data_IF_021170543767
#
_entry.id   IF_021170543767
#
_cell.length_a   1.000
_cell.length_b   1.000
_cell.length_c   1.000
_cell.angle_alpha   90.00
_cell.angle_beta   90.00
_cell.angle_gamma   90.00
#
_symmetry.space_group_name_H-M   'P 1'
#
loop_
_entity.id
_entity.type
_entity.pdbx_description
1 polymer ?
#
# COMPACT_ATOMS: atom_id res chain seq x y z
N UNK A 1 -4.95 -32.17 19.51
CA UNK A 1 -5.96 -31.47 20.36
C UNK A 1 -7.52 -31.62 19.87
N UNK A 2 -8.19 -31.43 20.35
CA UNK A 2 -9.52 -31.90 21.42
C UNK A 2 -10.29 -31.29 19.91
N UNK A 3 -9.61 -30.17 19.73
CA UNK A 3 -10.62 -28.76 18.43
C UNK A 3 -9.60 -28.28 17.19
N UNK A 4 -10.27 -28.33 15.84
CA UNK A 4 -9.84 -28.38 14.98
C UNK A 4 -9.47 -26.35 14.54
N UNK A 5 -8.43 -25.75 14.02
CA UNK A 5 -8.72 -24.69 13.25
C UNK A 5 -9.77 -24.17 12.79
N UNK A 6 -10.33 -24.99 12.14
CA UNK A 6 -11.83 -24.72 11.07
C UNK A 6 -12.94 -24.38 11.77
N UNK A 7 -12.52 -24.84 13.35
CA UNK A 7 -14.20 -25.00 14.31
C UNK A 7 -13.71 -23.65 14.98
N UNK A 8 -12.21 -23.32 15.21
CA UNK A 8 -12.29 -21.66 15.63
C UNK A 8 -12.50 -21.16 14.66
N UNK A 9 -12.22 -21.02 14.06
CA UNK A 9 -12.54 -20.07 12.55
C UNK A 9 -13.94 -20.05 12.27
N UNK A 10 -14.77 -21.17 12.29
CA UNK A 10 -16.52 -21.08 12.19
C UNK A 10 -16.95 -20.20 13.82
N UNK A 11 -16.59 -20.54 14.14
CA UNK A 11 -16.65 -19.74 16.25
C UNK A 11 -16.61 -18.60 16.44
N UNK A 12 -15.09 -17.68 15.26
CA UNK A 12 -14.90 -16.16 15.38
C UNK A 12 -15.62 -15.65 14.53
N UNK A 13 -15.98 -16.51 13.35
CA UNK A 13 -16.75 -15.59 12.17
C UNK A 13 -17.61 -15.51 12.73
N UNK A 14 -18.42 -16.45 13.44
CA UNK A 14 -20.00 -16.10 13.91
C UNK A 14 -20.51 -15.56 14.80
N UNK A 15 -19.39 -14.97 16.12
CA UNK A 15 -19.08 -14.56 16.85
C UNK A 15 -19.14 -12.71 16.31
N UNK A 16 -18.23 -12.65 15.42
CA UNK A 16 -18.07 -11.20 14.53
C UNK A 16 -19.52 -10.92 13.65
N UNK A 17 -19.99 -11.89 13.28
CA UNK A 17 -20.73 -11.47 12.58
C UNK A 17 -22.30 -11.73 12.89
N UNK A 18 -22.87 -11.88 14.02
CA UNK A 18 -23.66 -12.26 14.95
C UNK A 18 -24.49 -13.44 14.16
N UNK A 19 -24.19 -14.49 12.80
CA UNK A 19 -25.22 -14.80 12.59
C UNK A 19 -24.18 -16.30 11.77
N UNK A 20 -24.72 -18.03 11.88
CA UNK A 20 -24.32 -18.78 11.32
C UNK A 20 -24.32 -18.56 10.23
N UNK A 21 -25.51 -18.39 9.41
CA UNK A 21 -25.67 -18.00 7.80
C UNK A 21 -24.59 -16.95 7.58
N UNK A 22 -24.55 -15.99 7.92
CA UNK A 22 -23.41 -14.84 7.32
C UNK A 22 -21.97 -15.40 7.61
N UNK A 23 -21.53 -16.39 8.79
CA UNK A 23 -20.56 -16.68 8.76
C UNK A 23 -20.06 -17.98 7.42
N UNK A 24 -21.09 -18.90 7.48
CA UNK A 24 -21.35 -19.67 6.32
C UNK A 24 -20.87 -19.01 4.85
N UNK A 25 -21.65 -17.77 4.85
CA UNK A 25 -21.44 -17.10 3.63
C UNK A 25 -19.77 -16.68 3.21
N UNK A 26 -19.28 -15.82 4.29
CA UNK A 26 -17.65 -15.50 4.62
C UNK A 26 -16.96 -16.88 4.12
N UNK A 27 -17.29 -17.76 4.90
CA UNK A 27 -16.32 -19.50 5.15
C UNK A 27 -16.43 -19.97 3.49
N UNK A 28 -17.38 -19.86 2.76
CA UNK A 28 -17.81 -20.23 1.62
C UNK A 28 -18.19 -22.07 1.99
N UNK A 29 -18.74 -21.84 2.87
CA UNK A 29 -19.26 -22.99 3.69
C UNK A 29 -20.85 -23.13 4.19
N UNK A 30 -21.65 -24.33 3.81
CA UNK A 30 -22.99 -24.31 3.85
C UNK A 30 -23.32 -23.85 6.01
N UNK A 31 -24.24 -23.16 5.87
CA UNK A 31 -24.81 -23.11 7.55
C UNK A 31 -24.64 -24.09 7.79
N UNK A 32 -24.99 -25.31 7.79
CA UNK A 32 -24.90 -27.05 8.24
C UNK A 32 -23.23 -27.23 8.92
N UNK A 33 -22.87 -27.04 7.82
CA UNK A 33 -21.02 -27.09 7.86
C UNK A 33 -20.65 -26.14 9.36
N UNK A 34 -21.03 -25.11 9.49
CA UNK A 34 -20.62 -23.97 10.66
C UNK A 34 -20.84 -24.54 11.64
N UNK A 35 -22.59 -24.62 11.85
CA UNK A 35 -23.09 -25.04 12.72
C UNK A 35 -22.88 -26.41 13.72
N UNK A 36 -22.41 -27.54 12.42
CA UNK A 36 -21.96 -28.59 13.47
C UNK A 36 -20.23 -28.01 13.97
N UNK A 37 -19.31 -27.80 13.25
CA UNK A 37 -18.26 -27.10 13.26
C UNK A 37 -17.83 -26.18 15.11
N UNK A 38 -18.68 -25.57 15.32
CA UNK A 38 -19.54 -25.01 16.18
C UNK A 38 -20.03 -26.08 17.56
N UNK A 39 -20.69 -26.83 17.20
CA UNK A 39 -21.02 -27.60 17.88
C UNK A 39 -20.21 -28.66 18.80
N UNK A 40 -19.28 -29.32 17.39
CA UNK A 40 -17.91 -30.27 18.02
C UNK A 40 -16.83 -29.31 18.58
N UNK A 41 -17.07 -28.17 18.69
CA UNK A 41 -15.93 -26.96 19.61
C UNK A 41 -16.40 -27.26 20.90
N UNK A 42 -17.85 -27.03 21.06
CA UNK A 42 -18.42 -26.92 22.44
C UNK A 42 -18.45 -28.01 22.76
N UNK A 43 -18.21 -29.24 22.17
CA UNK A 43 -18.45 -30.30 23.01
C UNK A 43 -17.07 -30.69 23.62
N UNK A 44 -16.32 -30.52 22.30
CA UNK A 44 -14.59 -30.64 22.71
C UNK A 44 -14.32 -29.64 24.04
N UNK A 45 -14.83 -28.73 24.15
CA UNK A 45 -14.55 -27.76 25.14
C UNK A 45 -15.29 -28.10 26.80
N UNK A 46 -16.29 -28.65 26.36
CA UNK A 46 -17.63 -28.62 27.48
C UNK A 46 -18.56 -27.81 28.08
N UNK A 47 -18.30 -26.41 27.20
CA UNK A 47 -19.15 -25.64 27.48
C UNK A 47 -19.50 -24.80 26.09
N UNK A 48 -20.98 -24.06 26.32
CA UNK A 48 -21.61 -23.98 25.21
C UNK A 48 -21.22 -22.12 25.10
N UNK A 49 -20.68 -21.78 23.71
CA UNK A 49 -19.99 -20.82 24.02
C UNK A 49 -21.39 -19.56 22.98
N UNK A 50 -22.39 -20.19 22.35
CA UNK A 50 -23.83 -19.57 22.17
C UNK A 50 -24.62 -19.75 23.08
N UNK A 51 -25.65 -18.64 23.05
CA UNK A 51 -27.00 -18.88 23.38
C UNK A 51 -27.97 -18.86 22.53
N UNK A 52 -28.75 -19.66 22.52
CA UNK A 52 -29.52 -19.54 20.92
C UNK A 52 -31.28 -20.25 21.50
N UNK A 53 -31.26 -19.56 22.75
CA UNK A 53 -33.05 -19.20 23.12
C UNK A 53 -33.26 -18.40 22.13
N UNK A 54 -32.71 -17.10 21.53
CA UNK A 54 -33.25 -15.67 21.24
C UNK A 54 -33.17 -15.88 19.32
N UNK A 55 -33.68 -14.94 18.40
CA UNK A 55 -33.66 -15.21 17.45
C UNK A 55 -32.27 -15.25 16.53
N UNK A 56 -31.10 -15.05 17.26
CA UNK A 56 -29.45 -14.40 16.54
C UNK A 56 -28.93 -15.39 17.95
N UNK A 57 -27.79 -15.90 17.74
CA UNK A 57 -26.78 -16.51 18.71
C UNK A 57 -26.35 -15.13 18.66
N UNK A 58 -26.42 -15.52 20.22
CA UNK A 58 -25.43 -14.44 21.26
C UNK A 58 -24.45 -15.15 22.14
N UNK A 59 -23.53 -14.58 22.56
CA UNK A 59 -22.28 -15.20 23.17
C UNK A 59 -22.58 -15.35 24.49
N UNK A 60 -22.25 -16.32 25.02
CA UNK A 60 -22.49 -16.92 26.71
C UNK A 60 -20.86 -16.04 27.07
N UNK A 61 -21.06 -15.91 28.51
CA UNK A 61 -20.19 -15.62 29.28
C UNK A 61 -18.73 -16.12 28.84
N UNK A 62 -19.23 -17.71 28.66
CA UNK A 62 -17.71 -19.00 28.60
C UNK A 62 -17.34 -18.40 26.58
N UNK A 63 -18.16 -18.17 26.03
CA UNK A 63 -18.05 -17.73 24.70
C UNK A 63 -17.09 -16.56 24.51
N UNK A 64 -17.06 -14.92 25.33
CA UNK A 64 -16.40 -14.22 25.49
C UNK A 64 -15.15 -14.74 25.98
N UNK A 65 -15.00 -15.71 27.03
CA UNK A 65 -13.45 -15.16 27.38
C UNK A 65 -12.74 -16.62 26.38
N UNK A 66 -13.47 -17.38 25.83
CA UNK A 66 -13.02 -18.26 24.84
C UNK A 66 -12.48 -17.53 23.26
N UNK A 67 -13.73 -15.92 22.95
CA UNK A 67 -13.10 -15.78 21.94
C UNK A 67 -11.75 -15.47 21.23
N UNK A 68 -11.12 -14.53 22.87
CA UNK A 68 -9.78 -13.99 22.73
C UNK A 68 -8.62 -14.70 22.31
N UNK A 69 -8.80 -15.97 22.96
CA UNK A 69 -7.93 -17.55 23.13
C UNK A 69 -7.90 -17.70 21.95
N UNK A 70 -9.22 -18.30 21.24
CA UNK A 70 -9.62 -18.42 19.44
C UNK A 70 -8.54 -18.13 18.74
N UNK A 71 -8.62 -16.46 18.80
CA UNK A 71 -8.28 -15.77 17.90
C UNK A 71 -6.93 -15.58 17.64
N UNK A 72 -5.99 -15.64 19.44
CA UNK A 72 -4.74 -15.79 19.48
C UNK A 72 -3.88 -17.40 18.85
N UNK A 73 -4.95 -18.33 18.92
CA UNK A 73 -4.11 -19.62 18.10
C UNK A 73 -4.54 -19.16 16.88
N UNK A 74 -5.60 -19.23 16.34
CA UNK A 74 -5.76 -18.58 14.76
C UNK A 74 -4.77 -17.84 14.03
N UNK A 75 -4.54 -17.07 15.32
CA UNK A 75 -3.23 -15.70 14.41
C UNK A 75 -1.70 -16.59 14.93
N UNK A 76 -1.61 -17.73 15.87
CA UNK A 76 -0.70 -18.88 15.83
C UNK A 76 -0.59 -19.39 14.50
N UNK A 77 -1.46 -20.14 14.34
CA UNK A 77 -1.79 -21.37 13.42
C UNK A 77 -1.49 -20.79 12.08
N UNK A 78 -1.68 -19.34 11.88
CA UNK A 78 -1.48 -18.48 10.58
C UNK A 78 0.09 -18.18 10.03
N UNK A 79 0.33 -17.71 11.41
CA UNK A 79 2.30 -17.53 11.08
C UNK A 79 3.04 -19.02 11.34
N UNK A 80 2.12 -20.24 11.82
CA UNK A 80 2.91 -21.61 11.53
C UNK A 80 2.52 -21.69 9.80
N UNK A 81 2.00 -21.70 9.32
CA UNK A 81 1.10 -21.53 7.83
C UNK A 81 2.27 -20.62 7.03
N UNK A 82 2.66 -19.45 7.53
CA UNK A 82 3.45 -18.35 6.96
C UNK A 82 5.40 -19.29 7.29
N UNK A 83 5.71 -19.29 7.80
CA UNK A 83 6.73 -20.31 8.34
C UNK A 83 6.71 -21.49 7.70
N UNK A 84 5.98 -22.18 7.11
CA UNK A 84 5.87 -23.41 6.34
C UNK A 84 6.29 -23.36 5.17
N UNK A 85 5.48 -22.04 4.60
CA UNK A 85 5.63 -21.70 3.44
C UNK A 85 7.24 -21.03 3.18
N UNK A 86 7.63 -20.33 4.36
CA UNK A 86 8.95 -19.87 4.33
C UNK A 86 10.04 -21.15 4.32
N UNK A 87 9.83 -22.11 5.30
CA UNK A 87 10.62 -23.25 5.11
C UNK A 87 11.00 -23.86 3.78
N UNK A 88 10.05 -23.72 2.72
CA UNK A 88 9.74 -24.40 1.75
C UNK A 88 10.21 -23.79 0.59
N UNK A 89 10.10 -22.69 0.70
CA UNK A 89 11.45 -21.79 -0.27
C UNK A 89 12.36 -20.93 -0.01
N UNK A 90 13.45 -20.63 0.14
CA UNK A 90 14.16 -20.05 0.94
C UNK A 90 14.01 -18.22 0.41
N UNK A 91 13.09 -18.22 1.79
CA UNK A 91 13.28 -16.65 1.65
C UNK A 91 14.51 -15.54 1.69
N UNK A 92 14.85 -14.68 1.18
CA UNK A 92 15.05 -13.62 0.91
C UNK A 92 15.73 -13.10 2.35
N UNK A 93 16.93 -13.55 2.97
CA UNK A 93 17.78 -12.43 3.93
C UNK A 93 17.65 -11.14 3.72
N UNK A 94 17.54 -10.60 2.85
CA UNK A 94 17.75 -9.13 2.46
C UNK A 94 17.01 -9.24 0.73
N UNK A 95 15.77 -7.98 1.27
CA UNK A 95 15.06 -7.33 -0.09
C UNK A 95 15.36 -5.83 0.00
N UNK A 96 16.35 -5.66 -1.28
CA UNK A 96 16.01 -3.88 -1.70
C UNK A 96 14.88 -3.95 -2.86
N UNK A 97 14.26 -2.32 -2.21
CA UNK A 97 13.04 -1.85 -2.69
C UNK A 97 13.46 -0.87 -3.44
N UNK A 98 13.12 -0.15 -4.70
CA UNK A 98 13.27 0.81 -5.27
C UNK A 98 12.25 1.83 -5.39
N UNK A 99 11.43 2.99 -5.22
CA UNK A 99 10.47 3.09 -5.26
C UNK A 99 10.64 4.48 -5.85
N UNK A 100 10.15 4.98 -6.58
CA UNK A 100 9.72 6.56 -7.30
C UNK A 100 8.90 7.24 -6.59
N UNK A 101 9.33 8.53 -5.93
CA UNK A 101 8.84 9.46 -5.00
C UNK A 101 7.48 9.59 -5.34
N UNK A 102 7.17 9.95 -6.42
CA UNK A 102 5.48 10.04 -7.33
C UNK A 102 4.54 9.05 -6.46
N UNK A 103 4.59 7.88 -5.85
CA UNK A 103 4.42 6.91 -5.58
C UNK A 103 4.04 6.92 -3.77
N UNK A 104 3.73 7.17 -3.41
CA UNK A 104 3.22 7.60 -1.69
C UNK A 104 2.43 6.14 -0.95
N UNK A 105 2.94 5.94 -0.21
CA UNK A 105 2.34 4.49 0.82
C UNK A 105 1.05 4.56 0.69
N UNK A 106 0.16 4.63 1.19
CA UNK A 106 -1.07 4.72 2.06
C UNK A 106 -1.07 4.65 3.63
N UNK A 107 -0.88 5.54 4.01
CA UNK A 107 -0.70 5.44 5.75
C UNK A 107 -1.73 4.55 6.30
N UNK A 108 -2.53 4.70 5.87
CA UNK A 108 -4.20 3.79 6.76
C UNK A 108 -3.64 2.40 6.03
N UNK A 109 -3.25 1.90 5.01
CA UNK A 109 -2.80 0.04 4.51
C UNK A 109 -1.73 -0.16 5.48
N UNK A 110 -1.11 0.63 6.24
CA UNK A 110 0.25 0.06 7.43
C UNK A 110 1.37 -1.04 6.35
N UNK A 111 0.87 -0.68 5.40
CA UNK A 111 2.32 -1.60 4.18
C UNK A 111 3.27 -2.28 5.17
N UNK A 112 4.16 -0.90 5.33
CA UNK A 112 5.40 -1.63 6.04
C UNK A 112 4.78 -2.08 7.68
N UNK A 113 4.41 -1.50 8.51
CA UNK A 113 4.13 -2.70 9.42
C UNK A 113 3.75 -4.21 9.36
N UNK A 114 2.88 -4.22 8.05
CA UNK A 114 2.35 -4.95 7.90
C UNK A 114 3.37 -6.58 7.39
N UNK A 115 4.63 -6.07 6.68
CA UNK A 115 5.18 -6.55 6.17
C UNK A 115 6.39 -6.66 7.00
N UNK A 116 7.01 -5.68 7.96
CA UNK A 116 8.08 -6.35 9.30
C UNK A 116 6.97 -7.32 10.25
N UNK A 117 5.96 -6.86 10.52
CA UNK A 117 4.93 -8.94 10.88
C UNK A 117 5.15 -9.61 10.40
N UNK A 118 5.01 -10.10 8.78
CA UNK A 118 5.33 -11.16 7.92
C UNK A 118 7.09 -11.66 8.26
N UNK A 119 7.57 -10.66 7.78
CA UNK A 119 8.91 -11.05 7.66
C UNK A 119 9.95 -10.21 8.54
N UNK A 120 9.73 -10.48 10.04
CA UNK A 120 10.72 -10.12 11.01
C UNK A 120 12.34 -10.15 11.10
N UNK A 121 12.49 -10.67 9.89
CA UNK A 121 14.15 -11.25 9.93
C UNK A 121 14.74 -10.73 9.03
N UNK A 122 13.42 -9.99 7.86
CA UNK A 122 14.68 -9.98 6.37
C UNK A 122 15.04 -8.70 6.63
N UNK A 123 16.60 -8.30 5.92
CA UNK A 123 16.81 -6.68 6.38
C UNK A 123 16.06 -6.09 4.61
N UNK A 124 15.55 -4.96 4.73
CA UNK A 124 14.97 -4.39 4.04
C UNK A 124 15.36 -3.00 4.13
N UNK A 125 15.81 -2.98 2.58
CA UNK A 125 16.83 -1.57 2.21
C UNK A 125 15.76 -0.88 0.76
N UNK A 126 15.22 0.16 1.42
CA UNK A 126 14.66 1.23 0.88
C UNK A 126 15.53 2.42 -0.20
N UNK A 127 15.83 2.21 -0.89
CA UNK A 127 16.53 3.77 -2.52
C UNK A 127 14.93 4.22 -2.96
N UNK A 128 15.28 5.81 -2.84
CA UNK A 128 14.93 6.84 -3.56
C UNK A 128 15.57 6.90 -4.93
N UNK A 129 14.49 6.89 -5.94
CA UNK A 129 14.99 7.03 -7.23
C UNK A 129 14.00 7.02 -8.42
N UNK A 130 13.77 7.88 -9.54
CA UNK A 130 13.33 8.08 -10.52
C UNK A 130 14.09 7.68 -11.49
N UNK A 131 12.93 7.55 -12.65
CA UNK A 131 13.34 7.11 -14.53
C UNK A 131 14.00 6.17 -14.74
N UNK A 132 15.00 6.34 -15.19
CA UNK A 132 15.52 5.22 -15.51
C UNK A 132 16.94 4.42 -14.78
N UNK A 133 16.75 5.79 -13.48
CA UNK A 133 17.67 4.97 -12.15
C UNK A 133 17.24 3.98 -11.91
N UNK A 134 16.00 3.88 -11.34
CA UNK A 134 15.03 2.74 -11.38
C UNK A 134 15.18 1.51 -11.96
N UNK A 135 15.08 1.62 -13.23
CA UNK A 135 15.47 0.77 -14.38
C UNK A 135 17.23 -0.01 -14.03
N UNK A 136 18.05 0.74 -14.16
CA UNK A 136 19.50 0.50 -13.82
C UNK A 136 19.58 -0.29 -12.48
N UNK A 137 18.65 0.23 -11.25
CA UNK A 137 18.85 -0.29 -10.57
C UNK A 137 18.05 -1.63 -9.79
N UNK A 138 17.50 -2.30 -10.59
CA UNK A 138 16.71 -3.16 -11.29
C UNK A 138 17.23 -4.02 -11.85
N UNK A 139 17.66 -3.69 -13.25
CA UNK A 139 18.63 -4.51 -14.03
C UNK A 139 19.59 -4.55 -13.73
N UNK A 140 20.49 -4.04 -12.58
CA UNK A 140 22.26 -4.41 -12.45
C UNK A 140 21.51 -5.48 -11.24
N UNK A 141 20.49 -6.02 -10.85
CA UNK A 141 20.49 -6.86 -9.21
C UNK A 141 20.34 -5.87 -8.26
N UNK A 142 20.67 -4.60 -8.52
CA UNK A 142 21.34 -3.64 -7.45
C UNK A 142 19.98 -3.88 -6.02
N UNK A 143 18.93 -3.77 -6.72
CA UNK A 143 17.26 -3.51 -6.38
C UNK A 143 16.47 -5.38 -7.07
N UNK A 144 15.67 -5.67 -5.93
CA UNK A 144 15.16 -7.06 -6.27
C UNK A 144 13.52 -6.49 -6.42
N UNK A 145 13.27 -4.99 -6.51
CA UNK A 145 11.88 -4.40 -6.89
C UNK A 145 12.08 -3.14 -7.26
N UNK A 146 11.25 -2.77 -8.18
CA UNK A 146 11.04 -1.21 -8.58
C UNK A 146 9.68 -0.56 -8.75
N UNK A 147 9.44 0.28 -8.21
CA UNK A 147 8.38 0.97 -9.19
C UNK A 147 8.40 2.41 -9.29
N UNK A 148 8.39 2.28 -10.55
CA UNK A 148 8.09 3.74 -11.21
C UNK A 148 6.64 4.13 -11.93
N UNK A 149 6.65 5.33 -12.28
CA UNK A 149 5.80 6.09 -13.71
C UNK A 149 6.08 4.85 -14.28
N UNK A 150 4.41 4.49 -14.87
CA UNK A 150 4.31 3.53 -16.16
C UNK A 150 4.87 4.33 -17.44
N UNK A 151 5.87 3.11 -18.08
CA UNK A 151 6.28 3.12 -19.35
C UNK A 151 5.70 2.77 -20.68
N UNK A 152 5.97 3.20 -21.90
CA UNK A 152 5.33 2.67 -22.92
C UNK A 152 6.62 1.43 -23.50
N UNK A 153 7.89 0.95 -22.98
CA UNK A 153 8.40 0.17 -23.06
C UNK A 153 9.54 0.04 -21.44
N UNK A 154 10.10 -1.28 -21.79
CA UNK A 154 10.89 -1.61 -20.44
C UNK A 154 12.16 -2.54 -21.16
N UNK A 155 13.56 -2.56 -20.88
CA UNK A 155 14.61 -3.21 -21.29
C UNK A 155 13.68 -4.76 -21.10
N UNK A 156 14.48 -5.36 -22.39
CA UNK A 156 14.15 -6.54 -22.03
C UNK A 156 13.88 -7.70 -21.03
N UNK A 157 15.29 -7.60 -20.66
CA UNK A 157 15.45 -8.35 -18.96
C UNK A 157 14.59 -7.89 -18.09
N UNK A 158 13.54 -6.86 -18.14
CA UNK A 158 12.84 -6.25 -17.05
C UNK A 158 11.12 -6.98 -17.35
N UNK A 159 10.45 -7.31 -16.06
CA UNK A 159 9.52 -7.98 -15.71
C UNK A 159 8.72 -7.03 -15.28
N UNK A 160 7.41 -6.03 -16.14
CA UNK A 160 6.37 -5.04 -15.51
C UNK A 160 5.26 -5.92 -15.59
N UNK A 161 4.63 -5.62 -13.81
CA UNK A 161 3.13 -5.63 -13.57
C UNK A 161 2.69 -4.22 -13.18
N UNK A 162 1.37 -4.01 -13.61
CA UNK A 162 0.70 -2.92 -13.81
C UNK A 162 0.45 -3.06 -11.99
N UNK A 163 0.19 -1.49 -11.44
CA UNK A 163 -0.57 -1.45 -10.29
C UNK A 163 -2.12 -1.05 -10.42
N UNK A 164 -2.82 -1.06 -9.53
CA UNK A 164 -4.25 -0.97 -9.90
C UNK A 164 -4.30 0.32 -9.30
N UNK A 165 -3.55 0.69 -8.12
CA UNK A 165 -3.53 2.29 -7.34
C UNK A 165 -3.22 3.19 -8.61
N UNK A 166 -3.56 4.63 -8.58
CA UNK A 166 -2.75 5.75 -9.43
C UNK A 166 -1.98 6.81 -7.97
N UNK A 167 -0.92 7.43 -8.35
CA UNK A 167 -0.81 8.80 -7.76
C UNK A 167 -1.79 9.52 -8.86
N UNK A 168 -1.97 10.74 -7.71
CA UNK A 168 -2.09 12.14 -8.44
C UNK A 168 -1.42 13.20 -8.47
N UNK A 169 -0.88 13.62 -9.17
CA UNK A 169 -0.35 14.63 -9.17
C UNK A 169 -0.87 16.16 -9.07
N UNK A 170 -0.50 16.95 -9.03
CA UNK A 170 -1.44 18.25 -8.84
C UNK A 170 -0.90 19.44 -8.87
N UNK A 171 -0.90 21.00 -9.55
CA UNK A 171 -0.03 22.09 -9.11
C UNK A 171 -0.07 22.84 -8.32
N UNK A 172 0.54 23.17 -7.37
CA UNK A 172 0.87 23.77 -5.98
C UNK A 172 1.62 24.91 -6.07
N UNK A 173 1.13 26.00 -5.12
CA UNK A 173 2.06 27.13 -4.89
C UNK A 173 1.72 27.48 -3.31
N UNK A 174 2.83 28.45 -2.97
CA UNK A 174 2.47 29.21 -1.74
C UNK A 174 1.37 29.93 -1.29
N UNK A 175 0.40 30.06 -0.46
CA UNK A 175 -0.74 30.93 -0.21
C UNK A 175 -0.78 32.15 -0.52
N UNK A 176 0.96 33.08 -0.58
CA UNK A 176 0.92 34.45 -0.75
C UNK A 176 1.50 34.29 -2.19
N UNK A 177 1.61 33.59 -2.70
CA UNK A 177 2.49 33.51 -4.42
C UNK A 177 1.04 34.02 -5.30
N UNK A 178 1.39 34.76 -5.93
CA UNK A 178 0.49 35.70 -6.91
C UNK A 178 -0.40 34.92 -7.60
N UNK A 179 0.16 33.89 -8.15
CA UNK A 179 -0.83 32.63 -8.65
C UNK A 179 -1.96 32.53 -8.04
N UNK A 180 -1.54 32.10 -6.33
CA UNK A 180 -2.89 31.85 -5.60
C UNK A 180 -4.15 32.25 -5.93
N UNK A 181 -3.86 33.43 -6.29
CA UNK A 181 -5.83 34.56 -6.47
C UNK A 181 -5.29 34.52 -7.68
N UNK A 182 -4.94 34.21 -8.70
CA UNK A 182 -4.82 34.38 -10.32
C UNK A 182 -6.44 33.36 -11.05
N UNK A 183 -6.90 32.54 -9.86
CA UNK A 183 -8.17 31.53 -10.50
C UNK A 183 -8.07 31.30 -11.61
N UNK A 184 -8.75 31.23 -12.56
CA UNK A 184 -8.19 30.81 -14.07
C UNK A 184 -7.32 30.97 -15.21
N UNK A 185 -6.81 32.42 -14.58
CA UNK A 185 -5.78 32.98 -15.63
C UNK A 185 -4.81 32.44 -14.54
N UNK A 186 -4.49 31.70 -13.95
CA UNK A 186 -3.09 31.04 -13.84
C UNK A 186 -2.53 29.94 -14.46
N UNK A 187 -3.28 29.14 -15.32
CA UNK A 187 -2.40 28.62 -16.05
C UNK A 187 -1.93 29.26 -17.10
N UNK A 188 -2.49 30.68 -17.31
CA UNK A 188 -2.16 31.53 -18.97
C UNK A 188 -0.47 32.52 -17.88
N UNK A 189 -0.41 32.18 -17.07
CA UNK A 189 0.37 32.84 -16.16
C UNK A 189 1.48 31.79 -15.98
N UNK A 190 1.70 31.12 -15.58
CA UNK A 190 2.17 29.86 -15.15
C UNK A 190 4.23 30.10 -15.60
N UNK A 191 4.36 30.24 -17.04
CA UNK A 191 5.51 30.32 -17.68
C UNK A 191 5.76 31.80 -17.41
N UNK A 192 5.48 32.96 -16.48
CA UNK A 192 6.09 34.11 -16.27
C UNK A 192 6.63 33.91 -14.92
N UNK A 193 6.51 32.73 -14.16
CA UNK A 193 6.65 32.09 -12.63
C UNK A 193 7.58 30.82 -12.45
N UNK A 194 8.77 30.97 -11.70
CA UNK A 194 9.68 29.58 -11.41
C UNK A 194 8.83 28.71 -11.61
N UNK A 195 9.26 27.60 -12.26
CA UNK A 195 9.44 25.86 -12.04
C UNK A 195 9.94 25.69 -11.12
N UNK A 196 9.27 24.79 -10.11
CA UNK A 196 10.16 24.15 -9.06
C UNK A 196 9.77 22.44 -9.34
N UNK A 197 10.83 21.51 -9.53
CA UNK A 197 10.46 20.34 -10.07
C UNK A 197 11.12 19.37 -9.55
N UNK A 198 11.63 18.45 -9.61
CA UNK A 198 11.97 16.86 -10.11
C UNK A 198 13.58 17.10 -11.17
N UNK A 199 14.60 16.41 -10.38
CA UNK A 199 15.59 17.27 -11.62
C UNK A 199 15.53 15.64 -12.59
N UNK A 200 15.15 14.41 -12.35
CA UNK A 200 14.89 13.38 -12.83
C UNK A 200 13.32 13.66 -13.91
N UNK A 201 12.86 14.53 -13.45
CA UNK A 201 11.43 14.78 -14.56
C UNK A 201 12.28 15.55 -16.39
N UNK A 202 12.87 15.37 -17.04
CA UNK A 202 13.35 15.87 -17.60
C UNK A 202 12.70 15.66 -19.56
N UNK A 203 11.12 15.65 -18.89
CA UNK A 203 10.56 15.80 -20.27
C UNK A 203 10.84 17.17 -20.84
N UNK A 204 11.39 17.53 -22.04
CA UNK A 204 11.79 18.76 -22.46
C UNK A 204 9.92 19.05 -22.35
N UNK A 205 8.98 18.77 -22.52
CA UNK A 205 7.61 18.80 -23.00
C UNK A 205 6.83 19.56 -21.51
N UNK A 206 7.86 18.99 -20.42
CA UNK A 206 7.01 19.65 -19.09
C UNK A 206 7.26 20.94 -18.52
N UNK A 207 8.92 21.67 -19.44
CA UNK A 207 9.34 22.59 -19.20
C UNK A 207 8.11 23.87 -19.59
N UNK A 208 7.57 24.41 -18.79
CA UNK A 208 6.88 25.34 -19.04
C UNK A 208 7.41 26.76 -19.24
N UNK A 209 8.57 26.74 -18.39
CA UNK A 209 9.52 27.88 -18.17
C UNK A 209 10.92 28.16 -18.34
N UNK A 210 11.31 28.93 -18.65
CA UNK A 210 13.04 28.88 -18.79
C UNK A 210 13.26 29.21 -17.60
N UNK A 211 12.62 29.51 -16.72
CA UNK A 211 13.13 29.68 -15.26
C UNK A 211 12.89 28.40 -14.33
N UNK A 212 13.84 27.57 -13.81
CA UNK A 212 13.52 26.52 -13.25
C UNK A 212 14.72 26.04 -12.33
N UNK A 213 13.99 25.78 -11.15
CA UNK A 213 15.08 25.37 -10.06
C UNK A 213 14.98 23.64 -10.13
N UNK A 214 15.30 23.12 -9.85
CA UNK A 214 15.48 21.15 -9.46
C UNK A 214 15.76 21.56 -8.71
N UNK A 215 15.35 19.79 -7.85
CA UNK A 215 15.43 18.99 -6.65
C UNK A 215 15.52 17.88 -6.93
N UNK A 216 16.05 16.57 -6.35
CA UNK A 216 16.27 15.13 -6.34
C UNK A 216 14.76 14.69 -5.62
N UNK A 217 14.30 15.21 -4.94
CA UNK A 217 13.15 14.89 -3.98
C UNK A 217 12.26 15.63 -4.12
N UNK A 218 10.73 15.29 -4.01
CA UNK A 218 9.52 15.79 -3.95
C UNK A 218 9.38 16.50 -2.74
N UNK A 219 9.86 16.41 -1.36
CA UNK A 219 9.95 16.63 -0.16
C UNK A 219 11.06 18.58 -0.52
N UNK A 220 12.11 18.31 -1.17
CA UNK A 220 12.52 19.75 -1.74
C UNK A 220 11.75 20.12 -2.57
N UNK A 221 11.31 19.74 -3.48
CA UNK A 221 10.37 20.67 -4.19
C UNK A 221 9.41 21.22 -3.51
N UNK A 222 8.65 20.33 -2.70
CA UNK A 222 7.34 21.22 -1.50
C UNK A 222 8.13 22.15 -0.83
N UNK A 223 9.32 21.98 -0.21
CA UNK A 223 9.56 23.08 0.86
C UNK A 223 10.23 24.19 -0.15
N UNK A 224 10.93 24.50 -1.36
CA UNK A 224 10.89 25.35 -2.11
C UNK A 224 9.61 26.34 -3.05
N UNK A 225 8.17 25.43 -2.76
CA UNK A 225 6.93 26.13 -3.11
C UNK A 225 6.47 26.82 -2.25
N UNK A 226 6.05 26.08 -0.66
CA UNK A 226 6.31 26.51 0.22
C UNK A 226 7.06 28.06 0.71
N UNK A 227 7.99 28.09 0.08
CA UNK A 227 8.98 29.19 0.66
C UNK A 227 8.55 30.38 -0.31
N UNK A 228 7.42 30.25 -1.17
CA UNK A 228 7.09 31.23 -2.66
C UNK A 228 8.29 31.44 -3.71
N UNK A 229 9.19 30.11 -3.81
CA UNK A 229 10.15 30.34 -4.87
C UNK A 229 9.53 30.08 -6.41
N UNK A 230 8.54 29.29 -6.17
CA UNK A 230 7.96 29.11 -7.83
C UNK A 230 6.52 28.19 -7.34
N UNK A 231 5.90 27.65 -8.70
CA UNK A 231 4.93 26.77 -8.54
C UNK A 231 5.64 25.17 -8.66
N UNK A 232 4.61 24.49 -8.72
CA UNK A 232 5.47 22.85 -8.60
C UNK A 232 4.43 21.94 -8.96
N UNK A 233 4.59 21.18 -9.57
CA UNK A 233 3.62 19.60 -9.19
C UNK A 233 4.07 19.02 -8.30
N UNK A 234 3.25 18.39 -7.87
CA UNK A 234 3.19 17.80 -6.54
C UNK A 234 2.19 16.59 -6.10
N UNK A 235 2.57 15.57 -5.82
CA UNK A 235 1.79 14.33 -5.43
C UNK A 235 0.78 15.00 -4.73
N UNK A 236 -0.45 14.39 -4.62
CA UNK A 236 -1.22 15.03 -3.63
C UNK A 236 -1.21 14.89 -2.56
N UNK A 237 -1.31 13.07 -1.99
CA UNK A 237 -1.12 12.31 -0.83
C UNK A 237 0.38 12.89 -0.04
N UNK A 238 1.54 13.58 -1.04
CA UNK A 238 2.67 13.95 -0.41
C UNK A 238 2.09 15.26 0.53
N UNK A 239 1.65 16.34 -0.60
CA UNK A 239 1.06 17.75 0.14
C UNK A 239 0.01 16.86 0.96
N UNK A 240 -0.62 16.23 1.10
CA UNK A 240 -2.13 16.07 2.05
C UNK A 240 -1.06 15.53 3.17
N UNK A 241 0.06 14.78 3.59
CA UNK A 241 0.54 14.14 4.52
C UNK A 241 1.67 14.63 5.16
N UNK A 242 2.37 16.08 4.47
CA UNK A 242 3.20 17.05 5.17
C UNK A 242 2.78 18.38 5.38
N UNK A 243 2.48 18.91 3.87
CA UNK A 243 2.10 20.01 4.08
C UNK A 243 0.94 20.63 5.34
N UNK A 244 1.51 21.83 5.93
CA UNK A 244 0.89 22.45 7.28
C UNK A 244 0.06 23.75 7.07
N UNK A 245 -0.78 23.15 5.96
CA UNK A 245 -1.91 24.67 5.29
C UNK A 245 -0.64 25.63 4.75
N UNK A 246 0.53 25.61 4.05
CA UNK A 246 1.48 27.00 3.49
C UNK A 246 0.65 26.85 1.59
N UNK A 247 0.76 25.44 1.46
CA UNK A 247 0.32 25.33 0.23
C UNK A 247 -0.96 25.22 -0.34
N UNK A 248 -1.68 25.85 -1.67
CA UNK A 248 -2.61 26.28 -2.49
C UNK A 248 -2.89 25.11 -3.61
N UNK A 249 -3.64 24.10 -3.62
CA UNK A 249 -3.56 23.37 -5.29
C UNK A 249 -4.25 24.68 -5.91
N UNK A 250 -3.91 24.82 -7.20
CA UNK A 250 -4.21 25.37 -8.72
C UNK A 250 -5.66 24.95 -9.35
N UNK A 251 -6.34 25.02 -9.22
CA UNK A 251 -7.29 24.71 -10.60
C UNK A 251 -6.97 25.19 -11.69
N UNK A 252 -6.24 24.27 -12.50
CA UNK A 252 -5.68 24.28 -13.87
C UNK A 252 -6.78 23.16 -14.74
N UNK A 253 -6.99 23.80 -15.59
CA UNK A 253 -7.86 22.78 -17.25
C UNK A 253 -6.71 21.11 -17.09
N UNK A 254 -7.06 20.05 -17.08
CA UNK A 254 -5.86 18.57 -17.16
C UNK A 254 -5.15 18.57 -15.35
N UNK A 255 -5.52 19.10 -14.65
CA UNK A 255 -4.90 18.63 -13.75
C UNK A 255 -6.43 18.21 -12.43
N UNK A 256 -6.66 17.58 -11.41
CA UNK A 256 -5.30 16.50 -11.34
C UNK A 256 -4.55 15.82 -12.11
N UNK A 257 -3.54 14.76 -12.73
CA UNK A 257 -3.17 14.06 -13.66
C UNK A 257 -3.02 13.02 -12.56
N UNK A 258 -3.41 11.94 -13.28
CA UNK A 258 -3.29 10.58 -12.88
C UNK A 258 -1.92 9.44 -13.15
N UNK A 259 -1.34 8.95 -12.70
CA UNK A 259 -0.05 8.63 -12.67
C UNK A 259 -0.32 7.04 -12.16
N UNK A 260 -0.49 6.50 -13.48
CA UNK A 260 -0.42 5.15 -12.92
C UNK A 260 1.13 4.40 -12.95
N UNK A 261 1.52 3.49 -12.00
CA UNK A 261 2.62 3.07 -11.68
C UNK A 261 2.91 1.71 -12.19
N UNK A 262 3.99 1.01 -12.88
CA UNK A 262 4.43 -0.10 -12.87
C UNK A 262 5.40 -0.81 -11.95
N UNK A 263 5.27 -2.29 -10.67
CA UNK A 263 6.17 -2.79 -10.71
C UNK A 263 6.85 -3.46 -11.20
N UNK A 264 8.33 -3.52 -11.29
CA UNK A 264 9.44 -4.06 -12.18
C UNK A 264 10.18 -5.00 -11.45
N UNK A 265 10.52 -6.14 -12.03
CA UNK A 265 12.00 -7.08 -11.40
C UNK A 265 12.19 -8.10 -12.73
N UNK A 266 13.13 -8.36 -12.40
CA UNK A 266 14.25 -8.67 -13.35
C UNK A 266 13.65 -10.60 -13.60
N UNK A 267 13.88 -10.59 -14.89
CA UNK A 267 13.31 -11.81 -15.60
C UNK A 267 14.11 -13.26 -15.58
N UNK A 268 15.03 -12.70 -15.52
CA UNK A 268 16.31 -14.30 -15.03
C UNK A 268 16.46 -14.48 -13.84
N UNK A 269 15.54 -13.44 -12.48
CA UNK A 269 15.57 -13.92 -10.82
C UNK A 269 14.28 -12.84 -10.67
N UNK A 270 13.53 -14.28 -10.76
CA UNK A 270 11.96 -14.25 -10.17
C UNK A 270 11.99 -13.64 -8.30
N UNK A 271 10.67 -13.26 -8.47
CA UNK A 271 10.86 -12.15 -6.98
C UNK A 271 10.56 -13.28 -6.23
N UNK A 272 11.18 -13.53 -5.01
CA UNK A 272 11.00 -14.39 -3.78
C UNK A 272 9.86 -13.82 -2.97
N UNK A 273 9.60 -15.09 -1.95
CA UNK A 273 8.65 -14.68 -1.09
C UNK A 273 8.73 -13.16 -0.32
N UNK A 274 8.95 -12.78 -0.41
CA UNK A 274 9.24 -11.45 0.60
C UNK A 274 9.45 -10.47 -0.61
N UNK A 275 9.68 -10.19 -1.96
CA UNK A 275 9.35 -9.52 -2.54
C UNK A 275 7.48 -9.92 -3.71
N UNK A 276 7.73 -10.62 -3.97
CA UNK A 276 5.70 -11.45 -3.95
C UNK A 276 5.10 -10.67 -2.92
N UNK A 277 5.34 -10.50 -1.93
CA UNK A 277 3.96 -10.22 -0.87
C UNK A 277 4.03 -8.56 -0.97
N UNK A 278 5.07 -7.95 -1.74
CA UNK A 278 5.01 -6.65 -1.66
C UNK A 278 4.35 -5.82 -3.11
N UNK A 279 4.56 -7.16 -3.75
CA UNK A 279 3.86 -7.04 -5.23
C UNK A 279 1.99 -7.07 -5.16
N UNK A 280 1.90 -8.16 -4.00
CA UNK A 280 0.61 -8.82 -3.79
C UNK A 280 -0.31 -7.19 -2.73
N UNK A 281 0.94 -6.67 -2.20
CA UNK A 281 0.31 -5.68 -0.84
C UNK A 281 -0.04 -4.48 -1.86
N UNK A 282 0.56 -4.05 -2.79
CA UNK A 282 0.25 -3.07 -3.89
C UNK A 282 -0.63 -3.26 -5.05
N UNK A 283 -0.87 -4.15 -4.93
CA UNK A 283 -1.88 -4.71 -6.83
C UNK A 283 -2.97 -4.85 -5.87
#
# INVERSE_FOLDING_TARGET
MPYSPESLQAFVEAAALGSFSAAARRLRKTQSTVSTAIAHLEADLGVSLFDRSGRYPQLTEAGRQVLGHAQEILAADARLQQLSVRLAAPVESRLTVVFSDVYQLDPEQRILQRFAEAFPEIELEWLDAEGEDVLELVGSGRAGLGLLPRQERYPDGLVARPLAHHSELSVYVARDHPLASAGRRAAAQLARHRQVRLSAEVDPSRVITGLAWTATDYLMVMEMAEDGIGWAELPRALVQRYDRGRLVELALPGWPRRIHSDLLWRRDTPPGPAALWWADALG
#
